data_IF_109950010978
#
_entry.id   IF_109950010978
#
_cell.length_a   1.000
_cell.length_b   1.000
_cell.length_c   1.000
_cell.angle_alpha   90.00
_cell.angle_beta   90.00
_cell.angle_gamma   90.00
#
_symmetry.space_group_name_H-M   'P 1'
#
loop_
_entity.id
_entity.type
_entity.pdbx_description
1 polymer ?
#
# COMPACT_ATOMS: atom_id res chain seq x y z
N UNK A 1 0.35 34.18 -4.14
CA UNK A 1 -0.91 33.86 -3.89
C UNK A 1 -1.48 32.36 -4.58
N UNK A 2 -0.84 31.78 -5.84
CA UNK A 2 -0.94 30.59 -6.42
C UNK A 2 -0.38 29.18 -5.39
N UNK A 3 0.82 29.25 -4.95
CA UNK A 3 1.42 28.32 -4.40
C UNK A 3 0.28 28.09 -2.80
N UNK A 4 -0.47 29.23 -2.83
CA UNK A 4 -1.14 28.69 -1.00
C UNK A 4 -2.54 27.83 -1.81
N UNK A 5 -3.06 28.21 -3.06
CA UNK A 5 -4.00 27.44 -3.54
C UNK A 5 -3.45 26.11 -3.87
N UNK A 6 -2.73 25.68 -4.84
CA UNK A 6 -2.39 24.56 -4.45
C UNK A 6 -2.08 23.77 -3.46
N UNK A 7 -1.62 24.43 -2.47
CA UNK A 7 -1.58 23.94 -0.81
C UNK A 7 -2.61 23.54 -0.18
N UNK A 8 -3.66 24.70 -0.37
CA UNK A 8 -5.25 24.28 -0.18
C UNK A 8 -5.96 22.78 -0.63
N UNK A 9 -5.50 22.78 -2.02
CA UNK A 9 -6.30 21.81 -2.80
C UNK A 9 -5.29 20.51 -2.91
N UNK A 10 -4.20 20.54 -1.84
CA UNK A 10 -3.16 19.38 -1.73
C UNK A 10 -3.91 18.50 -0.21
N UNK A 11 -4.58 19.28 0.67
CA UNK A 11 -5.26 18.66 1.76
C UNK A 11 -6.31 17.52 1.71
N UNK A 12 -6.99 17.74 0.49
CA UNK A 12 -8.21 16.79 0.16
C UNK A 12 -7.64 15.70 -0.01
N UNK A 13 -6.35 15.76 -1.11
CA UNK A 13 -6.15 13.88 -1.74
C UNK A 13 -5.18 13.62 -0.57
N UNK A 14 -4.52 14.56 0.17
CA UNK A 14 -3.73 14.01 1.88
C UNK A 14 -4.90 13.47 2.64
N UNK A 15 -5.82 13.99 2.80
CA UNK A 15 -6.90 13.22 3.65
C UNK A 15 -7.32 12.28 3.07
N UNK A 16 -7.55 12.13 2.29
CA UNK A 16 -8.27 10.69 1.58
C UNK A 16 -7.26 9.57 1.68
N UNK A 17 -5.72 9.80 1.30
CA UNK A 17 -4.51 8.97 1.18
C UNK A 17 -4.23 8.49 2.57
N UNK A 18 -4.78 9.27 3.40
CA UNK A 18 -4.65 8.87 4.52
C UNK A 18 -5.93 7.95 5.54
N UNK A 19 -6.86 8.22 5.00
CA UNK A 19 -8.11 7.31 5.27
C UNK A 19 -8.09 6.73 4.89
N UNK A 20 -7.74 6.52 3.45
CA UNK A 20 -7.69 4.77 2.81
C UNK A 20 -6.49 3.79 3.10
N UNK A 21 -5.50 4.82 3.54
CA UNK A 21 -4.10 4.00 3.90
C UNK A 21 -4.74 3.05 5.29
N UNK A 22 -5.41 4.01 6.16
CA UNK A 22 -5.91 3.32 7.40
C UNK A 22 -7.02 2.32 7.24
N UNK A 23 -7.89 2.19 6.53
CA UNK A 23 -9.06 1.61 6.04
C UNK A 23 -7.87 0.04 5.52
N UNK A 24 -7.39 0.47 4.73
CA UNK A 24 -6.04 -1.01 3.92
C UNK A 24 -5.84 -1.51 4.93
N UNK A 25 -4.95 -1.14 5.99
CA UNK A 25 -3.94 -1.80 6.52
C UNK A 25 -5.17 -2.66 7.69
N UNK A 26 -6.27 -1.84 8.52
CA UNK A 26 -7.36 -2.21 8.84
C UNK A 26 -7.80 -3.69 8.35
N UNK A 27 -8.38 -3.58 7.29
CA UNK A 27 -8.82 -4.50 6.59
C UNK A 27 -7.98 -5.66 6.01
N UNK A 28 -6.18 -5.12 6.02
CA UNK A 28 -5.14 -6.29 5.91
C UNK A 28 -5.18 -7.29 6.82
N UNK A 29 -5.32 -6.22 8.42
CA UNK A 29 -4.98 -7.24 9.41
C UNK A 29 -6.28 -8.29 9.89
N UNK A 30 -7.61 -7.81 9.37
CA UNK A 30 -8.66 -8.08 9.53
C UNK A 30 -8.77 -9.92 8.76
N UNK A 31 -8.51 -9.54 7.44
CA UNK A 31 -8.31 -10.59 6.81
C UNK A 31 -7.29 -11.43 6.67
N UNK A 32 -6.29 -11.38 7.42
CA UNK A 32 -5.37 -11.72 7.85
C UNK A 32 -5.35 -12.58 9.23
N UNK A 33 -6.46 -11.91 10.16
CA UNK A 33 -6.80 -12.77 11.45
C UNK A 33 -7.60 -13.92 10.51
N UNK A 34 -8.67 -13.67 9.80
CA UNK A 34 -9.33 -14.35 9.40
C UNK A 34 -8.95 -15.70 8.89
N UNK A 35 -8.36 -15.46 7.81
CA UNK A 35 -7.84 -16.50 7.48
C UNK A 35 -6.56 -17.58 8.17
N UNK A 36 -6.18 -16.91 8.60
CA UNK A 36 -4.75 -17.24 9.71
C UNK A 36 -5.47 -18.43 11.23
N UNK A 37 -6.57 -17.93 11.66
CA UNK A 37 -7.25 -18.18 12.96
C UNK A 37 -8.75 -18.73 12.90
N UNK A 38 -9.65 -17.79 11.46
CA UNK A 38 -11.00 -18.67 12.00
C UNK A 38 -10.91 -19.58 10.89
N UNK A 39 -10.41 -19.56 9.72
CA UNK A 39 -10.79 -20.44 8.41
C UNK A 39 -9.87 -21.64 8.30
N UNK A 40 -10.60 -22.69 8.84
CA UNK A 40 -9.65 -23.97 8.93
C UNK A 40 -9.21 -24.44 7.60
N UNK A 41 -7.81 -24.38 7.97
CA UNK A 41 -6.85 -24.88 6.80
C UNK A 41 -6.60 -26.24 5.89
N UNK A 42 -7.21 -27.11 6.91
CA UNK A 42 -7.14 -28.51 6.83
C UNK A 42 -8.46 -28.86 5.93
N UNK A 43 -8.80 -29.14 4.84
CA UNK A 43 -9.94 -30.02 3.88
C UNK A 43 -9.33 -31.40 3.45
N UNK A 44 -10.91 -31.61 3.11
CA UNK A 44 -11.03 -33.29 3.31
C UNK A 44 -10.79 -33.14 1.71
N UNK A 45 -10.42 -33.74 0.45
CA UNK A 45 -10.56 -34.04 -0.75
C UNK A 45 -10.74 -35.05 -1.13
N UNK A 46 -11.96 -35.23 -1.81
CA UNK A 46 -12.25 -36.36 -3.01
C UNK A 46 -11.17 -36.62 -4.19
N UNK A 47 -10.12 -37.27 -3.67
CA UNK A 47 -9.37 -38.08 -5.03
C UNK A 47 -9.94 -39.02 -5.86
N UNK A 48 -9.69 -38.55 -7.24
CA UNK A 48 -10.32 -39.67 -8.28
C UNK A 48 -9.89 -41.34 -7.79
N UNK A 49 -9.28 -41.58 -7.44
CA UNK A 49 -8.59 -42.60 -6.95
C UNK A 49 -9.53 -43.26 -6.39
N UNK A 50 -10.41 -44.29 -6.89
CA UNK A 50 -10.99 -45.89 -6.43
C UNK A 50 -11.06 -46.93 -5.59
N UNK A 51 -10.95 -46.51 -3.95
CA UNK A 51 -10.71 -48.17 -3.86
C UNK A 51 -11.79 -49.22 -3.73
N UNK A 52 -11.49 -50.25 -4.32
CA UNK A 52 -12.09 -51.25 -4.54
C UNK A 52 -12.61 -52.00 -3.23
N UNK A 53 -11.72 -51.87 -2.68
CA UNK A 53 -12.04 -52.59 -1.17
C UNK A 53 -12.69 -51.33 -0.39
N UNK A 54 -12.78 -50.45 -0.38
CA UNK A 54 -13.73 -49.99 0.56
C UNK A 54 -14.91 -49.54 0.00
N UNK A 55 -15.07 -49.66 -1.26
CA UNK A 55 -16.49 -49.20 -2.58
C UNK A 55 -16.13 -47.89 -2.28
N UNK A 56 -15.32 -47.06 -2.09
CA UNK A 56 -15.65 -45.70 -1.78
C UNK A 56 -14.03 -44.83 -2.71
N UNK A 57 -14.46 -43.44 -3.01
CA UNK A 57 -12.77 -42.67 -3.46
C UNK A 57 -12.40 -42.43 -2.55
N UNK A 58 -10.84 -42.74 -2.29
CA UNK A 58 -10.06 -42.31 -1.71
C UNK A 58 -9.65 -40.79 -0.61
N UNK A 59 -9.97 -40.60 0.05
CA UNK A 59 -9.98 -39.10 0.93
C UNK A 59 -8.51 -38.51 1.11
N UNK A 60 -8.25 -37.60 0.25
CA UNK A 60 -6.67 -37.11 0.86
C UNK A 60 -7.22 -35.62 1.65
N UNK A 61 -5.86 -35.51 2.70
CA UNK A 61 -6.24 -34.78 3.48
C UNK A 61 -5.33 -33.55 3.11
N UNK A 62 -5.86 -33.00 2.77
CA UNK A 62 -5.19 -31.39 1.97
C UNK A 62 -5.34 -29.90 3.39
N UNK A 63 -3.48 -29.52 3.30
CA UNK A 63 -3.50 -28.58 4.37
C UNK A 63 -2.82 -27.62 3.08
N UNK A 64 -3.88 -26.18 3.70
CA UNK A 64 -3.47 -25.18 2.86
C UNK A 64 -2.79 -24.70 3.75
N UNK A 65 -1.08 -23.88 3.25
CA UNK A 65 0.10 -22.98 3.82
C UNK A 65 -0.52 -21.61 2.98
N UNK A 66 -0.56 -20.84 3.78
CA UNK A 66 -0.17 -19.39 3.35
C UNK A 66 1.28 -19.17 2.84
N UNK A 67 1.35 -18.54 1.44
CA UNK A 67 2.76 -18.01 1.04
C UNK A 67 2.80 -16.45 1.87
N UNK A 68 3.95 -16.27 2.21
CA UNK A 68 3.77 -14.87 3.12
C UNK A 68 4.54 -13.70 2.65
N UNK A 69 5.06 -13.78 1.87
CA UNK A 69 5.64 -12.97 0.81
C UNK A 69 4.69 -11.51 0.03
N UNK A 70 3.44 -11.95 -0.40
CA UNK A 70 2.35 -11.57 -0.91
C UNK A 70 1.64 -10.78 0.50
N UNK A 71 1.60 -11.12 1.36
CA UNK A 71 0.46 -10.68 2.57
C UNK A 71 1.98 -9.65 3.06
N UNK A 72 2.74 -9.52 3.58
CA UNK A 72 4.39 -8.94 4.07
C UNK A 72 4.22 -7.57 3.35
N UNK A 73 4.17 -7.92 1.94
CA UNK A 73 4.67 -6.96 1.37
C UNK A 73 3.06 -5.70 1.06
N UNK A 74 1.99 -6.68 1.26
CA UNK A 74 0.69 -5.82 1.42
C UNK A 74 0.96 -5.00 3.11
N UNK A 75 0.83 -5.21 3.63
CA UNK A 75 1.27 -4.63 5.35
C UNK A 75 2.14 -3.68 4.89
N UNK A 76 3.47 -4.19 4.67
CA UNK A 76 4.65 -3.13 4.83
C UNK A 76 3.97 -1.87 3.79
N UNK A 77 3.50 -1.93 2.07
CA UNK A 77 2.76 -1.12 1.67
C UNK A 77 1.67 -0.37 1.94
N UNK A 78 0.73 -0.86 3.19
CA UNK A 78 0.04 -0.13 3.77
C UNK A 78 0.61 0.62 4.67
N UNK A 79 1.34 0.25 5.52
CA UNK A 79 2.05 0.98 6.64
C UNK A 79 3.08 2.34 5.96
N UNK A 80 3.88 1.83 4.89
CA UNK A 80 4.40 3.06 4.02
C UNK A 80 3.63 4.05 3.06
N UNK A 81 2.30 3.52 2.66
CA UNK A 81 1.31 4.59 2.27
C UNK A 81 0.94 5.54 3.39
N UNK A 82 0.23 4.43 4.68
CA UNK A 82 0.21 5.60 5.39
C UNK A 82 0.98 6.60 6.42
N UNK A 83 2.71 6.14 6.44
CA UNK A 83 3.17 7.44 6.83
C UNK A 83 3.40 8.11 5.85
N UNK A 84 3.51 8.07 4.64
CA UNK A 84 3.55 9.31 3.51
C UNK A 84 2.49 9.82 3.75
N UNK A 85 1.15 9.42 3.66
CA UNK A 85 -0.04 10.37 3.71
C UNK A 85 0.09 11.37 5.32
N UNK A 86 0.45 10.79 6.27
CA UNK A 86 0.87 11.52 7.70
C UNK A 86 2.04 12.67 7.39
N UNK A 87 3.08 12.08 6.96
CA UNK A 87 4.34 13.29 6.17
C UNK A 87 3.50 14.05 5.19
N UNK A 88 2.65 14.04 4.37
CA UNK A 88 1.76 14.72 3.53
C UNK A 88 1.22 15.57 4.28
N UNK A 89 0.16 15.47 5.46
CA UNK A 89 -0.45 16.30 6.05
C UNK A 89 0.36 17.16 7.14
N UNK A 90 1.18 16.97 7.54
CA UNK A 90 2.28 17.62 8.42
C UNK A 90 3.10 18.91 7.41
N UNK A 91 3.44 18.48 6.55
CA UNK A 91 3.96 18.95 5.65
C UNK A 91 2.86 20.34 4.51
N UNK A 92 1.95 19.34 4.50
CA UNK A 92 0.69 20.60 4.19
C UNK A 92 0.72 21.80 5.30
N UNK A 93 0.86 21.47 6.58
CA UNK A 93 0.45 22.10 7.35
C UNK A 93 1.75 23.12 7.96
N UNK A 94 3.09 22.59 7.92
CA UNK A 94 4.33 23.30 8.12
C UNK A 94 4.38 24.27 6.97
N UNK A 95 4.35 24.20 5.69
CA UNK A 95 4.57 24.46 4.48
C UNK A 95 3.59 26.11 4.36
N UNK A 96 2.86 26.24 5.10
CA UNK A 96 1.37 27.15 5.06
C UNK A 96 1.89 28.43 6.34
N UNK A 97 2.74 28.20 7.11
CA UNK A 97 2.87 29.04 8.36
C UNK A 97 3.62 30.08 7.68
N UNK A 98 3.35 30.69 8.20
CA UNK A 98 4.03 32.37 7.50
C UNK A 98 5.49 32.71 7.64
N UNK A 99 6.27 33.30 6.73
CA UNK A 99 7.63 33.58 7.17
C UNK A 99 8.35 32.15 6.26
N UNK A 100 7.33 31.07 5.70
CA UNK A 100 8.18 30.09 5.54
C UNK A 100 8.89 30.53 3.93
N UNK A 101 8.45 31.42 3.15
CA UNK A 101 9.18 31.94 1.58
C UNK A 101 10.12 32.71 2.02
N UNK A 102 11.10 33.01 3.33
CA UNK A 102 11.96 33.74 3.72
C UNK A 102 13.51 33.01 3.23
N UNK A 103 14.43 33.52 3.10
CA UNK A 103 15.48 33.01 2.07
C UNK A 103 16.30 32.02 3.64
N UNK A 104 16.23 32.63 4.62
CA UNK A 104 16.83 31.78 5.76
C UNK A 104 16.14 30.00 6.06
N UNK A 105 14.45 30.13 5.56
CA UNK A 105 13.62 29.06 5.87
C UNK A 105 13.20 28.00 4.44
N UNK A 106 14.97 28.10 3.82
CA UNK A 106 14.92 27.54 2.88
C UNK A 106 15.01 26.10 3.07
N UNK A 107 16.01 25.71 3.69
CA UNK A 107 16.49 24.19 4.36
C UNK A 107 15.07 23.91 4.83
N UNK A 108 14.43 24.09 5.52
CA UNK A 108 12.98 23.13 5.80
C UNK A 108 12.07 23.20 5.18
N UNK A 109 11.88 24.43 3.99
CA UNK A 109 10.96 24.33 3.27
C UNK A 109 11.28 22.86 2.27
N UNK A 110 13.01 22.74 2.01
CA UNK A 110 13.20 21.50 1.11
C UNK A 110 12.83 20.51 1.66
N UNK A 111 13.42 20.62 3.28
CA UNK A 111 12.79 19.27 3.75
C UNK A 111 11.69 18.73 3.92
N UNK A 112 10.74 19.30 4.12
CA UNK A 112 9.43 18.90 3.49
C UNK A 112 8.74 18.75 2.57
N UNK A 113 9.45 19.17 1.25
CA UNK A 113 9.10 19.01 -0.09
C UNK A 113 10.05 17.63 -0.44
N UNK A 114 11.19 16.96 -0.14
CA UNK A 114 11.50 16.21 -0.33
C UNK A 114 11.16 15.15 0.66
N UNK A 115 10.63 15.39 1.56
CA UNK A 115 10.19 14.04 2.51
C UNK A 115 8.99 13.47 2.01
N UNK A 116 8.04 14.18 1.36
CA UNK A 116 6.34 14.02 0.84
C UNK A 116 6.80 13.03 -0.09
N UNK A 117 7.73 13.42 -0.81
CA UNK A 117 8.62 13.01 -2.69
C UNK A 117 8.99 11.76 -2.45
N UNK A 118 10.09 11.26 -1.60
CA UNK A 118 10.60 10.61 -1.33
C UNK A 118 9.90 9.29 -0.33
N UNK A 119 8.61 9.59 0.76
CA UNK A 119 7.92 9.04 1.20
C UNK A 119 6.88 8.24 0.38
N UNK A 120 6.20 9.42 -0.64
CA UNK A 120 5.28 8.74 -1.54
C UNK A 120 5.77 7.90 -2.81
N UNK A 121 6.80 7.97 -3.04
CA UNK A 121 7.51 7.25 -4.13
C UNK A 121 7.92 5.72 -3.77
N UNK A 122 8.35 6.06 -2.15
CA UNK A 122 8.47 4.58 -1.56
C UNK A 122 7.58 3.85 -1.45
N UNK A 123 6.02 4.70 -0.80
CA UNK A 123 4.71 3.93 -0.84
C UNK A 123 4.39 3.48 -2.21
N UNK A 124 3.97 4.12 -3.11
CA UNK A 124 4.18 3.93 -4.98
C UNK A 124 4.81 2.73 -4.81
N UNK A 125 6.23 2.18 -4.82
CA UNK A 125 6.79 1.08 -5.35
C UNK A 125 6.55 0.05 -4.43
N UNK A 126 6.40 0.29 -3.08
CA UNK A 126 6.02 -1.21 -2.30
C UNK A 126 4.53 -1.41 -2.70
N UNK A 127 3.65 -0.69 -2.83
CA UNK A 127 2.01 -1.38 -3.04
C UNK A 127 2.08 -1.72 -4.16
N UNK A 128 2.59 -0.94 -5.37
CA UNK A 128 3.13 -1.81 -6.48
C UNK A 128 4.02 -3.05 -6.41
N UNK A 129 4.63 -3.55 -5.55
CA UNK A 129 5.67 -4.50 -5.79
C UNK A 129 3.98 -5.95 -4.68
N UNK A 130 3.74 -5.26 -4.27
CA UNK A 130 2.99 -6.38 -3.47
C UNK A 130 1.71 -6.51 -4.43
N UNK A 131 1.70 -5.76 -5.53
CA UNK A 131 0.72 -6.10 -6.74
C UNK A 131 1.20 -7.68 -7.39
N UNK A 132 2.23 -6.86 -8.18
CA UNK A 132 2.98 -7.95 -8.54
C UNK A 132 3.45 -9.54 -8.05
N UNK A 133 3.61 -9.16 -6.81
CA UNK A 133 4.09 -10.17 -5.70
C UNK A 133 2.58 -11.16 -5.81
N UNK A 134 1.55 -10.47 -5.95
CA UNK A 134 0.18 -11.22 -5.59
C UNK A 134 0.35 -12.14 -6.84
N UNK A 135 0.66 -11.56 -8.19
CA UNK A 135 0.24 -12.07 -9.35
C UNK A 135 1.40 -13.38 -9.71
N UNK A 136 2.41 -12.88 -9.13
CA UNK A 136 4.10 -13.56 -9.52
C UNK A 136 3.50 -14.62 -8.38
N UNK A 137 3.47 -15.10 -7.67
CA UNK A 137 3.13 -16.14 -6.48
C UNK A 137 1.78 -16.84 -6.83
N UNK A 138 1.12 -17.03 -7.97
CA UNK A 138 0.40 -17.09 -7.97
C UNK A 138 0.90 -18.49 -8.33
N UNK A 139 -0.18 -19.85 -8.13
CA UNK A 139 0.63 -21.31 -8.33
C UNK A 139 -0.05 -21.62 -9.16
N UNK A 140 0.49 -22.93 -10.03
CA UNK A 140 0.40 -23.30 -11.84
C UNK A 140 -1.08 -24.38 -11.35
N UNK A 141 -1.83 -24.55 -10.72
CA UNK A 141 -2.77 -25.38 -9.87
C UNK A 141 -4.08 -24.50 -10.53
N UNK A 142 -5.49 -25.34 -11.07
CA UNK A 142 -6.53 -24.98 -11.41
C UNK A 142 -6.98 -23.87 -10.13
N UNK A 143 -6.43 -23.64 -8.99
CA UNK A 143 -6.83 -22.73 -8.06
C UNK A 143 -6.22 -21.58 -7.60
N UNK A 144 -4.79 -21.70 -8.04
CA UNK A 144 -3.98 -20.48 -8.34
C UNK A 144 -2.85 -21.09 -7.31
N UNK A 145 -2.75 -22.08 -6.60
CA UNK A 145 -1.82 -22.65 -5.91
C UNK A 145 -1.06 -23.86 -6.54
N UNK A 146 0.15 -23.77 -5.47
CA UNK A 146 1.08 -24.91 -5.84
C UNK A 146 0.98 -25.64 -4.72
N UNK A 147 1.23 -27.00 -5.50
CA UNK A 147 0.53 -28.18 -4.72
C UNK A 147 1.81 -29.69 -3.87
N UNK A 148 2.51 -29.70 -3.26
CA UNK A 148 2.90 -30.59 -3.09
C UNK A 148 2.52 -31.96 -2.35
N UNK A 149 2.43 -33.25 -2.68
CA UNK A 149 2.54 -34.53 -2.15
C UNK A 149 3.42 -34.99 -1.26
N UNK A 150 2.88 -35.07 0.04
CA UNK A 150 4.56 -35.01 0.91
C UNK A 150 3.82 -36.88 2.25
N UNK A 151 4.54 -37.26 1.97
CA UNK A 151 4.19 -38.33 3.24
C UNK A 151 4.39 -38.23 4.61
N UNK A 152 3.30 -37.78 5.20
CA UNK A 152 3.26 -37.62 6.58
C UNK A 152 2.33 -38.86 7.55
N UNK A 153 3.37 -39.58 8.58
CA UNK A 153 2.50 -40.46 9.04
C UNK A 153 2.68 -41.66 8.77
N UNK A 154 3.06 -42.13 7.39
CA UNK A 154 2.85 -42.75 6.70
C UNK A 154 1.61 -42.66 6.24
N UNK A 155 1.09 -41.74 5.82
CA UNK A 155 -0.37 -41.07 4.63
C UNK A 155 0.37 -40.64 3.47
N UNK A 156 0.02 -40.47 2.36
CA UNK A 156 -0.01 -39.45 1.41
C UNK A 156 -0.58 -38.39 1.70
N UNK A 157 -0.48 -36.94 2.37
CA UNK A 157 -0.86 -35.65 2.58
C UNK A 157 -0.77 -34.94 1.55
N UNK A 158 -1.87 -34.42 0.73
CA UNK A 158 -1.07 -33.25 -0.20
C UNK A 158 -1.33 -31.44 0.47
N UNK A 159 -0.38 -30.88 0.73
CA UNK A 159 0.18 -29.64 0.51
C UNK A 159 -0.33 -28.58 -0.38
N UNK A 160 -1.06 -27.60 -0.22
CA UNK A 160 -1.39 -26.51 -1.01
C UNK A 160 -0.72 -25.74 -0.30
N UNK A 161 0.25 -24.97 -1.25
CA UNK A 161 1.06 -23.36 -1.10
C UNK A 161 -0.10 -22.29 -1.44
N UNK A 162 -0.57 -21.25 -1.48
CA UNK A 162 -1.30 -20.69 -1.35
C UNK A 162 -1.23 -18.96 -1.26
N UNK A 163 -1.52 -18.19 -2.19
CA UNK A 163 -1.83 -16.72 -1.51
C UNK A 163 -3.12 -16.94 -1.01
N UNK A 164 -3.24 -15.87 0.30
CA UNK A 164 -4.64 -15.68 1.48
C UNK A 164 -5.60 -15.62 0.29
N UNK A 165 -5.68 -15.01 -0.34
CA UNK A 165 -6.72 -14.57 -1.74
C UNK A 165 -7.45 -15.72 -2.57
N UNK A 166 -6.16 -16.59 -3.02
CA UNK A 166 -6.19 -17.61 -3.88
C UNK A 166 -6.90 -18.89 -3.14
N UNK A 167 -6.37 -18.86 -2.22
CA UNK A 167 -6.97 -19.80 -1.15
C UNK A 167 -8.53 -19.87 -0.57
N UNK A 168 -8.76 -18.24 -0.51
CA UNK A 168 -10.10 -18.00 0.20
C UNK A 168 -10.91 -17.78 -0.69
N UNK A 169 -10.22 -17.42 -2.75
CA UNK A 169 -11.69 -17.27 -3.26
C UNK A 169 -11.75 -18.76 -3.55
N UNK A 170 -10.63 -19.26 -4.13
CA UNK A 170 -10.74 -20.34 -5.55
C UNK A 170 -10.77 -21.96 -4.45
N UNK A 171 -9.86 -22.05 -3.88
CA UNK A 171 -10.08 -23.45 -2.93
C UNK A 171 -10.91 -23.77 -2.29
N UNK A 172 -10.73 -23.17 -1.02
CA UNK A 172 -11.40 -23.35 0.54
C UNK A 172 -13.16 -23.22 0.35
N UNK A 173 -13.62 -22.54 -0.40
CA UNK A 173 -15.34 -22.43 -0.75
C UNK A 173 -15.66 -23.47 -1.26
N UNK A 174 -14.79 -24.35 -1.76
CA UNK A 174 -15.40 -25.93 -2.52
C UNK A 174 -15.20 -26.78 -1.44
N UNK A 175 -14.23 -26.60 -1.02
CA UNK A 175 -14.18 -27.89 0.15
C UNK A 175 -14.62 -27.83 2.03
N UNK A 176 -14.88 -26.32 1.99
CA UNK A 176 -15.30 -26.10 3.59
C UNK A 176 -16.91 -26.50 3.72
N UNK A 177 -17.21 -26.50 5.14
CA UNK A 177 -18.42 -27.03 5.83
C UNK A 177 -19.03 -25.66 5.47
N UNK A 178 -20.61 -25.54 5.50
CA UNK A 178 -21.03 -24.12 5.26
C UNK A 178 -21.22 -23.22 6.27
N UNK A 179 -20.86 -23.48 7.60
CA UNK A 179 -20.17 -22.69 8.48
C UNK A 179 -19.16 -21.91 8.48
N UNK A 180 -17.75 -22.93 7.77
CA UNK A 180 -16.71 -22.47 7.16
C UNK A 180 -16.76 -21.78 6.23
N UNK A 181 -17.61 -21.69 5.15
CA UNK A 181 -17.80 -21.00 4.01
C UNK A 181 -17.82 -19.48 4.27
N UNK A 182 -18.86 -19.13 5.16
CA UNK A 182 -18.93 -17.24 4.79
C UNK A 182 -17.80 -16.89 5.38
N UNK A 183 -17.00 -17.56 6.79
CA UNK A 183 -15.89 -16.68 6.93
C UNK A 183 -14.74 -16.94 5.63
N UNK A 184 -14.47 -17.92 4.96
CA UNK A 184 -13.94 -17.71 3.22
C UNK A 184 -14.15 -16.93 2.36
N UNK A 185 -15.51 -16.52 2.28
CA UNK A 185 -16.29 -15.30 1.20
C UNK A 185 -15.89 -14.26 2.15
N UNK A 186 -15.97 -14.20 3.69
CA UNK A 186 -15.51 -12.58 3.81
C UNK A 186 -13.90 -12.23 3.61
N UNK A 187 -13.47 -13.41 3.27
CA UNK A 187 -11.77 -13.24 4.28
C UNK A 187 -11.60 -12.79 2.38
N UNK A 188 -12.19 -13.62 0.79
CA UNK A 188 -12.22 -13.20 -0.36
C UNK A 188 -12.36 -11.96 -0.36
N UNK A 189 -13.32 -11.38 0.15
CA UNK A 189 -14.17 -10.16 -0.34
C UNK A 189 -12.76 -8.99 0.19
N UNK A 190 -12.33 -9.06 1.60
CA UNK A 190 -11.74 -8.16 2.13
C UNK A 190 -9.95 -8.55 1.29
N UNK A 191 -9.75 -9.42 0.92
CA UNK A 191 -8.40 -9.87 0.31
C UNK A 191 -8.33 -8.69 -1.50
N UNK A 192 -9.65 -9.37 -2.27
CA UNK A 192 -10.05 -8.38 -3.31
C UNK A 192 -9.82 -6.69 -3.14
N UNK A 193 -10.46 -6.74 -1.94
CA UNK A 193 -11.16 -5.15 -1.58
C UNK A 193 -9.63 -4.28 -1.68
N UNK A 194 -8.69 -5.23 -0.40
CA UNK A 194 -7.31 -4.40 -0.60
C UNK A 194 -6.68 -4.51 -1.77
N UNK A 195 -6.78 -5.29 -2.57
CA UNK A 195 -6.10 -4.76 -3.87
C UNK A 195 -6.28 -3.95 -4.89
N UNK A 196 -7.54 -3.92 -4.62
CA UNK A 196 -8.37 -2.15 -5.29
C UNK A 196 -8.15 -1.15 -4.72
N UNK A 197 -7.67 -1.21 -3.27
CA UNK A 197 -7.00 -0.05 -2.41
C UNK A 197 -6.06 0.08 -2.53
N UNK A 198 -4.77 -0.81 -2.82
CA UNK A 198 -3.40 -0.74 -3.42
C UNK A 198 -3.05 0.37 -4.87
N UNK A 199 -4.27 0.36 -5.50
CA UNK A 199 -4.27 0.88 -7.00
C UNK A 199 -4.76 1.87 -6.54
N UNK A 200 -5.96 2.44 -5.53
CA UNK A 200 -6.14 3.52 -5.41
C UNK A 200 -5.17 4.26 -4.50
N UNK A 201 -4.56 3.91 -3.61
CA UNK A 201 -3.10 4.46 -2.99
C UNK A 201 -2.07 4.83 -3.85
N UNK A 202 -1.98 3.84 -4.86
CA UNK A 202 -0.89 4.41 -5.76
C UNK A 202 -1.43 5.69 -6.12
N UNK A 203 -2.40 5.72 -7.02
CA UNK A 203 -2.78 7.04 -7.81
C UNK A 203 -2.72 8.10 -6.68
N UNK A 204 -3.61 8.15 -5.65
CA UNK A 204 -3.76 9.29 -4.29
C UNK A 204 -1.88 9.47 -4.08
N UNK A 205 -0.94 8.78 -4.42
CA UNK A 205 0.57 9.06 -4.07
C UNK A 205 1.04 9.47 -4.81
N UNK A 206 0.92 9.11 -6.15
CA UNK A 206 1.19 10.20 -7.64
C UNK A 206 0.56 11.40 -7.82
N UNK A 207 -0.68 11.47 -7.08
CA UNK A 207 -0.89 12.85 -7.03
C UNK A 207 -0.94 13.60 -6.29
N UNK A 208 -0.17 12.99 -5.13
CA UNK A 208 0.04 14.46 -4.33
C UNK A 208 1.79 14.35 -4.44
N UNK A 209 2.80 13.30 -4.84
CA UNK A 209 3.54 13.53 -5.32
C UNK A 209 3.86 14.96 -6.36
N UNK A 210 2.98 14.50 -7.84
CA UNK A 210 2.79 15.36 -8.75
C UNK A 210 2.19 16.73 -7.72
N UNK A 211 1.53 17.13 -7.16
CA UNK A 211 1.49 18.56 -6.35
C UNK A 211 2.20 18.89 -5.53
N UNK A 212 3.28 18.38 -4.89
CA UNK A 212 4.35 18.89 -4.41
C UNK A 212 5.21 19.02 -5.05
N UNK A 213 5.68 17.99 -6.39
CA UNK A 213 6.58 18.31 -7.14
C UNK A 213 6.17 19.24 -7.88
N UNK A 214 5.09 19.84 -8.50
CA UNK A 214 5.12 21.16 -8.56
C UNK A 214 5.11 22.31 -8.14
N UNK A 215 4.35 22.74 -7.33
CA UNK A 215 4.73 23.34 -6.00
C UNK A 215 6.29 24.03 -5.75
N UNK A 216 7.16 22.96 -5.82
CA UNK A 216 8.71 23.41 -5.51
C UNK A 216 9.17 23.59 -6.83
N UNK A 217 8.63 23.36 -8.12
CA UNK A 217 8.76 24.02 -9.53
C UNK A 217 8.32 25.37 -10.13
N UNK A 218 7.29 25.21 -9.54
CA UNK A 218 6.57 27.43 -9.54
C UNK A 218 7.78 28.10 -8.09
N UNK A 219 7.76 27.31 -6.99
CA UNK A 219 8.86 28.10 -6.62
C UNK A 219 10.12 28.83 -6.77
N UNK A 220 10.64 27.56 -7.24
CA UNK A 220 12.05 27.64 -7.92
C UNK A 220 12.06 28.84 -9.62
N UNK A 221 10.91 28.55 -9.97
CA UNK A 221 10.56 30.06 -10.94
C UNK A 221 10.55 31.50 -10.75
N UNK A 222 9.93 31.24 -9.48
CA UNK A 222 9.52 32.52 -8.92
C UNK A 222 10.46 33.18 -7.82
N UNK A 223 12.24 32.76 -7.94
CA UNK A 223 13.11 32.71 -7.20
C UNK A 223 14.31 34.23 -8.17
N UNK A 224 14.33 34.32 -9.58
CA UNK A 224 15.10 35.16 -10.23
C UNK A 224 14.65 36.49 -10.28
N UNK A 225 13.39 36.64 -9.69
CA UNK A 225 12.94 38.01 -10.16
C UNK A 225 13.11 39.08 -9.44
N UNK A 226 12.91 38.00 -7.61
CA UNK A 226 13.12 38.93 -6.26
C UNK A 226 15.08 39.24 -6.05
N UNK A 227 15.83 38.64 -6.35
CA UNK A 227 17.16 39.32 -6.69
C UNK A 227 17.71 40.37 -7.27
N UNK A 228 17.16 40.52 -8.73
CA UNK A 228 17.66 41.56 -9.24
C UNK A 228 16.42 42.75 -9.07
N UNK A 229 15.55 42.47 -8.29
CA UNK A 229 14.78 43.34 -7.79
C UNK A 229 15.61 44.16 -6.70
N UNK A 230 16.13 43.39 -5.54
CA UNK A 230 16.98 43.99 -5.00
C UNK A 230 18.17 44.76 -4.85
N UNK A 231 18.67 43.81 -6.17
CA UNK A 231 20.06 44.32 -6.86
C UNK A 231 19.94 45.85 -7.66
N UNK A 232 18.24 46.58 -7.73
CA UNK A 232 17.90 47.64 -8.44
C UNK A 232 17.53 48.85 -7.76
N UNK A 233 17.58 48.26 -5.88
CA UNK A 233 17.56 49.86 -5.12
C UNK A 233 18.86 50.24 -4.99
N UNK A 234 19.31 51.47 -5.63
CA UNK A 234 20.68 52.00 -4.97
C UNK A 234 20.19 52.60 -3.68
N UNK A 235 21.13 51.80 -2.57
CA UNK A 235 21.46 52.11 -1.19
C UNK A 235 21.46 54.07 -1.12
N UNK A 236 20.59 54.52 -0.40
CA UNK A 236 20.23 55.46 -0.52
C UNK A 236 21.92 56.44 0.17
N UNK A 237 22.86 56.80 -0.44
CA UNK A 237 24.19 57.75 0.19
C UNK A 237 24.02 58.46 0.69
N UNK A 238 24.18 58.47 2.28
CA UNK A 238 23.89 59.37 3.43
C UNK A 238 24.83 60.20 3.07
N UNK A 239 24.49 61.33 2.11
CA UNK A 239 24.76 62.63 1.67
C UNK A 239 25.23 63.62 2.89
N UNK A 240 25.30 63.31 4.25
CA UNK A 240 25.66 64.53 5.34
C UNK A 240 26.96 64.39 5.97
N UNK A 241 28.22 64.20 5.45
CA UNK A 241 29.28 64.58 5.09
C UNK A 241 29.82 66.13 5.29
N UNK A 242 28.88 66.99 5.81
CA UNK A 242 29.57 68.43 5.70
C UNK A 242 31.04 68.28 6.55
N UNK A 243 32.03 68.75 6.12
CA UNK A 243 33.04 69.29 6.67
C UNK A 243 33.11 70.71 6.30
#
# INVERSE_FOLDING_TARGET
>A
MEYRKLLTLALVPATLFFLLSLVSVALTTHYWIIGDWITPRGVRVQTNEFNQRTQSFTIDETIVYFTENDTDATIVSGCLCLTAAIVALIACVELRKPGLDEVLATNKRRFWVLAVVVTSLVGTVTALVSIILHYTNKGDDAFGCTSETLQMAGKFNTNKYCTREMAACNFLPKYLSKGDKSSAALGCAEAVTVKWLQIALILLSIIILAIFSSQAWLRRKTRPSRSNAAEKQPMPVNSNERF
#
